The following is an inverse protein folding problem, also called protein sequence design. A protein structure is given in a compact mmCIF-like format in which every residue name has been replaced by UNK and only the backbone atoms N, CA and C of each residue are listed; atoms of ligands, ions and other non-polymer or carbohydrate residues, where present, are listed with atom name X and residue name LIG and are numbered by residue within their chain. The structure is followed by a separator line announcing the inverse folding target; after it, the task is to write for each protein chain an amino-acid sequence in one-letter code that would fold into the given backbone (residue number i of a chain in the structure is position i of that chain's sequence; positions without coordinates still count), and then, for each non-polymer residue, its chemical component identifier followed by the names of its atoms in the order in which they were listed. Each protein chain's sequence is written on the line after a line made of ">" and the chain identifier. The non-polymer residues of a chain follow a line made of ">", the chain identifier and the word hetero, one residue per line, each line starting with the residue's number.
data_IF_603777416550
#
_entry.id   IF_603777416550
#
_cell.length_a   1.000
_cell.length_b   1.000
_cell.length_c   1.000
_cell.angle_alpha   90.00
_cell.angle_beta   90.00
_cell.angle_gamma   90.00
#
_symmetry.space_group_name_H-M   'P 1'
#
loop_
_entity.id
_entity.type
_entity.pdbx_description
1 polymer ?
#
# COMPACT_ATOMS: atom_id res chain seq x y z
N UNK A 1 6.08 -25.10 -5.06
CA UNK A 1 5.79 -24.16 -4.61
C UNK A 1 6.40 -22.75 -5.66
N UNK A 2 5.50 -22.16 -6.21
CA UNK A 2 5.95 -21.01 -7.22
C UNK A 2 5.43 -19.65 -6.37
N UNK A 3 6.92 -19.33 -6.04
CA UNK A 3 6.82 -17.61 -4.63
C UNK A 3 6.23 -16.86 -5.72
N UNK A 4 6.58 -16.56 -6.78
CA UNK A 4 6.43 -15.49 -8.14
C UNK A 4 5.87 -15.94 -9.35
N UNK A 5 4.94 -15.17 -9.12
CA UNK A 5 3.97 -15.38 -10.94
C UNK A 5 4.04 -14.60 -11.69
N UNK A 6 4.41 -14.54 -13.23
CA UNK A 6 4.17 -13.21 -14.36
C UNK A 6 2.90 -13.61 -14.66
N UNK A 7 2.20 -12.50 -15.13
CA UNK A 7 0.78 -12.29 -15.58
C UNK A 7 0.16 -13.79 -15.72
N UNK A 8 -0.16 -14.59 -14.65
CA UNK A 8 -0.65 -15.25 -14.65
C UNK A 8 -2.44 -15.51 -15.17
N UNK A 9 -2.28 -16.77 -15.78
CA UNK A 9 -4.26 -16.96 -16.61
C UNK A 9 -4.57 -17.61 -15.40
N UNK A 10 -5.21 -16.58 -14.56
CA UNK A 10 -5.97 -17.13 -13.65
C UNK A 10 -6.90 -16.32 -13.46
N UNK A 11 -8.33 -16.72 -12.93
CA UNK A 11 -9.71 -16.27 -12.35
C UNK A 11 -9.29 -15.00 -11.56
N UNK A 12 -10.20 -14.18 -10.90
CA UNK A 12 -9.97 -13.35 -9.27
C UNK A 12 -9.55 -14.41 -8.42
N UNK A 13 -10.52 -15.39 -8.42
CA UNK A 13 -10.83 -15.99 -7.44
C UNK A 13 -9.42 -17.17 -7.41
N UNK A 14 -8.74 -17.61 -8.18
CA UNK A 14 -7.56 -18.54 -8.18
C UNK A 14 -6.59 -17.83 -7.74
N UNK A 15 -6.30 -15.89 -8.19
CA UNK A 15 -5.58 -15.23 -8.14
C UNK A 15 -5.52 -14.46 -6.57
N UNK A 16 -6.63 -14.62 -5.95
CA UNK A 16 -6.81 -14.08 -4.30
C UNK A 16 -6.35 -15.82 -3.78
N UNK A 17 -6.94 -17.07 -3.61
CA UNK A 17 -6.34 -18.29 -3.43
C UNK A 17 -4.34 -18.10 -3.37
N UNK A 18 -3.64 -17.90 -4.39
CA UNK A 18 -2.61 -18.01 -4.76
C UNK A 18 -1.99 -16.82 -3.71
N UNK A 19 -2.76 -15.83 -3.83
CA UNK A 19 -2.15 -14.19 -2.77
C UNK A 19 -2.53 -14.57 -1.28
N UNK A 20 -2.80 -15.52 -0.34
CA UNK A 20 -3.45 -16.10 0.68
C UNK A 20 -2.85 -17.54 0.89
N UNK A 21 -2.00 -18.48 -0.11
CA UNK A 21 -0.94 -19.15 -0.23
C UNK A 21 0.81 -18.38 -0.11
N UNK A 22 0.53 -16.90 0.10
CA UNK A 22 1.95 -16.41 0.38
C UNK A 22 2.68 -16.34 -1.61
N UNK A 23 1.99 -16.46 -2.54
CA UNK A 23 2.55 -16.19 -3.63
C UNK A 23 2.55 -14.39 -3.75
N UNK A 24 3.61 -13.73 -4.58
CA UNK A 24 3.64 -12.85 -5.18
C UNK A 24 3.04 -12.70 -6.84
N UNK A 25 2.06 -11.69 -6.93
CA UNK A 25 1.83 -11.97 -8.47
C UNK A 25 2.45 -10.55 -9.15
N UNK A 26 2.91 -10.49 -10.23
CA UNK A 26 3.64 -9.38 -11.05
C UNK A 26 2.52 -9.37 -12.28
N UNK A 27 2.02 -8.02 -12.30
CA UNK A 27 1.26 -7.71 -13.88
C UNK A 27 1.91 -6.60 -14.59
N UNK A 28 2.18 -7.20 -16.09
CA UNK A 28 2.66 -6.26 -16.74
C UNK A 28 1.70 -4.74 -17.12
N UNK A 29 2.50 -3.95 -17.69
CA UNK A 29 1.55 -2.95 -17.88
C UNK A 29 -0.13 -2.91 -19.16
N UNK A 30 -1.13 -2.69 -17.93
CA UNK A 30 -2.52 -2.78 -19.04
C UNK A 30 -2.54 -1.32 -19.23
N UNK A 31 -3.72 -1.27 -19.76
CA UNK A 31 -4.01 0.35 -20.39
C UNK A 31 -4.53 0.90 -19.63
N UNK A 32 -5.33 0.48 -18.68
CA UNK A 32 -5.79 1.38 -17.00
C UNK A 32 -4.97 1.13 -16.18
N UNK A 33 -3.70 0.53 -15.81
CA UNK A 33 -2.54 0.85 -15.03
C UNK A 33 -1.70 1.85 -15.50
N UNK A 34 -1.70 1.73 -17.35
CA UNK A 34 -0.92 2.89 -17.70
C UNK A 34 -1.86 4.39 -17.44
N UNK A 35 -3.54 4.43 -17.51
CA UNK A 35 -3.90 5.61 -17.64
C UNK A 35 -4.25 5.72 -16.35
N UNK A 36 -3.59 5.24 -15.03
CA UNK A 36 -3.89 6.01 -13.71
C UNK A 36 -2.03 6.22 -13.16
N UNK A 37 -1.39 5.81 -13.81
CA UNK A 37 0.19 6.31 -13.90
C UNK A 37 -0.01 7.82 -14.92
N UNK A 38 0.00 7.26 -15.49
CA UNK A 38 -0.45 8.96 -16.59
C UNK A 38 -1.15 10.16 -15.62
N UNK A 39 -2.34 9.92 -15.18
CA UNK A 39 -3.09 10.21 -14.14
C UNK A 39 -2.01 11.09 -13.18
N UNK A 40 -1.32 10.35 -12.28
CA UNK A 40 -0.55 10.71 -11.41
C UNK A 40 0.53 11.45 -11.65
N UNK A 41 0.76 10.83 -12.59
CA UNK A 41 2.04 12.08 -13.17
C UNK A 41 1.94 13.29 -13.99
N UNK A 42 1.00 13.60 -14.57
CA UNK A 42 0.05 14.92 -14.43
C UNK A 42 -0.38 15.88 -13.36
N UNK A 43 -0.81 14.93 -12.50
CA UNK A 43 -0.73 16.03 -10.85
C UNK A 43 0.42 16.07 -10.80
N UNK A 44 1.18 15.13 -10.38
CA UNK A 44 2.84 15.54 -10.33
C UNK A 44 3.50 16.64 -10.76
N UNK A 45 3.35 16.45 -12.34
CA UNK A 45 3.93 17.22 -13.12
C UNK A 45 3.12 18.90 -12.34
N UNK A 46 1.85 19.34 -12.45
CA UNK A 46 1.36 20.33 -12.29
C UNK A 46 1.82 20.64 -10.70
N UNK A 47 1.80 19.80 -9.86
CA UNK A 47 2.78 20.31 -8.19
C UNK A 47 4.44 20.60 -8.36
N UNK A 48 4.64 20.55 -9.29
CA UNK A 48 6.83 20.86 -9.33
C UNK A 48 6.77 21.69 -10.64
N UNK A 49 5.84 21.66 -11.36
CA UNK A 49 6.04 22.49 -12.45
C UNK A 49 6.55 22.39 -13.44
N UNK A 50 7.96 23.10 -13.69
CA UNK A 50 8.95 23.05 -14.28
C UNK A 50 9.90 22.31 -14.19
N UNK A 51 9.59 21.57 -13.00
CA UNK A 51 11.41 20.91 -12.42
C UNK A 51 11.02 18.97 -12.66
N UNK A 52 12.13 18.50 -12.51
CA UNK A 52 11.76 17.17 -12.78
C UNK A 52 11.18 16.41 -11.32
N UNK A 53 10.30 16.09 -10.81
CA UNK A 53 9.68 15.55 -9.90
C UNK A 53 10.95 14.42 -8.39
N UNK A 54 11.45 13.98 -9.93
CA UNK A 54 12.29 13.01 -8.92
C UNK A 54 13.50 13.19 -8.54
N UNK A 55 14.34 14.62 -9.09
CA UNK A 55 15.50 15.22 -8.74
C UNK A 55 15.15 16.64 -7.92
N UNK A 56 14.05 17.50 -7.67
CA UNK A 56 13.93 18.26 -7.26
C UNK A 56 14.06 18.27 -5.51
N UNK A 57 13.71 17.57 -4.94
CA UNK A 57 14.02 17.65 -3.57
C UNK A 57 15.72 18.32 -3.00
N UNK A 58 17.03 17.79 -4.31
CA UNK A 58 18.31 18.32 -4.10
C UNK A 58 18.66 20.59 -4.64
N UNK A 59 16.90 20.79 -4.74
CA UNK A 59 17.15 21.99 -5.83
C UNK A 59 16.03 23.00 -4.65
N UNK A 60 15.32 22.43 -3.79
CA UNK A 60 14.29 23.30 -2.94
C UNK A 60 14.32 23.01 -1.61
N UNK A 61 14.08 23.60 -0.58
CA UNK A 61 13.78 23.41 0.50
C UNK A 61 12.85 22.77 1.01
N UNK A 62 13.60 21.73 2.43
CA UNK A 62 12.39 20.58 2.31
C UNK A 62 10.97 21.28 2.96
N UNK A 63 10.46 22.71 3.27
CA UNK A 63 9.53 22.96 3.40
C UNK A 63 8.55 23.25 2.42
N UNK A 64 8.74 23.70 1.04
CA UNK A 64 8.75 24.13 -0.10
C UNK A 64 8.33 22.52 -0.75
N UNK A 65 9.18 21.63 -0.37
CA UNK A 65 9.19 20.40 -1.37
C UNK A 65 7.75 19.62 -0.16
N UNK A 66 7.63 20.08 1.10
CA UNK A 66 6.26 19.76 1.90
C UNK A 66 5.54 20.49 1.19
N UNK A 67 5.11 21.46 1.15
CA UNK A 67 3.94 22.08 0.80
C UNK A 67 3.68 22.14 -0.68
N UNK A 68 4.17 21.10 -1.22
CA UNK A 68 3.73 20.77 -3.06
C UNK A 68 3.39 19.11 -2.80
N UNK A 69 4.28 18.84 -2.46
CA UNK A 69 4.14 16.89 -2.35
C UNK A 69 2.56 16.95 -1.16
N UNK A 70 2.43 17.77 -0.34
CA UNK A 70 1.09 17.40 1.14
C UNK A 70 0.11 17.76 -0.26
N UNK A 71 -0.50 18.74 -0.26
CA UNK A 71 -1.67 18.36 -1.22
C UNK A 71 -1.61 17.67 -2.27
N UNK A 72 -0.57 17.64 -2.88
CA UNK A 72 -0.81 16.27 -3.95
C UNK A 72 -0.95 15.46 -3.48
N UNK A 73 -0.76 14.85 -2.78
CA UNK A 73 -1.12 13.32 -2.04
C UNK A 73 -2.95 13.93 -2.01
N UNK A 74 -3.23 14.47 -1.13
CA UNK A 74 -4.67 14.02 -0.75
C UNK A 74 -5.55 15.00 -1.79
N UNK A 75 -5.12 15.37 -2.96
CA UNK A 75 -5.69 15.92 -4.28
C UNK A 75 -5.54 14.16 -5.01
N UNK A 76 -4.87 13.69 -5.12
CA UNK A 76 -4.55 12.42 -6.07
C UNK A 76 -5.72 11.17 -5.07
N UNK A 77 -6.10 11.26 -3.55
CA UNK A 77 -7.22 10.43 -2.69
C UNK A 77 -7.64 10.68 -3.01
N UNK A 78 -8.09 11.94 -3.16
CA UNK A 78 -9.48 12.35 -2.91
C UNK A 78 -10.28 12.52 -4.75
N UNK A 79 -9.57 12.65 -5.74
CA UNK A 79 -9.66 12.62 -6.78
C UNK A 79 -10.95 11.48 -7.35
N UNK A 80 -12.13 11.72 -8.03
CA UNK A 80 -12.96 11.07 -8.84
C UNK A 80 -12.46 10.04 -9.73
N UNK A 81 -11.43 10.64 -10.38
CA UNK A 81 -10.45 10.03 -12.26
C UNK A 81 -10.10 9.16 -11.21
N UNK A 82 -9.34 9.43 -9.59
CA UNK A 82 -8.19 8.37 -9.34
C UNK A 82 -9.04 6.87 -8.76
N UNK A 83 -10.28 7.46 -8.76
CA UNK A 83 -11.52 6.00 -8.39
C UNK A 83 -12.01 5.41 -9.82
N UNK A 84 -12.40 5.86 -10.14
CA UNK A 84 -13.05 5.55 -11.51
C UNK A 84 -11.56 4.31 -12.00
N UNK A 85 -10.32 5.14 -12.28
CA UNK A 85 -9.19 4.26 -13.03
C UNK A 85 -8.88 3.26 -12.42
N UNK A 86 -9.27 2.99 -10.77
CA UNK A 86 -9.25 1.59 -9.70
C UNK A 86 -10.00 0.78 -10.42
N UNK A 87 -11.10 1.15 -10.42
CA UNK A 87 -12.37 0.58 -11.12
C UNK A 87 -12.08 -0.43 -12.55
N UNK A 88 -11.41 0.70 -13.48
CA UNK A 88 -11.09 -0.14 -14.45
C UNK A 88 -9.90 -1.17 -14.64
N UNK A 89 -9.20 -0.78 -13.76
CA UNK A 89 -8.11 -1.79 -13.35
C UNK A 89 -8.83 -3.03 -12.89
N UNK A 90 -9.93 -2.82 -12.12
CA UNK A 90 -10.65 -4.13 -11.89
C UNK A 90 -11.49 -4.53 -12.05
N UNK A 91 -11.62 -4.18 -13.55
CA UNK A 91 -12.67 -4.58 -14.32
C UNK A 91 -12.38 -5.19 -15.06
N UNK A 92 -10.47 -4.82 -15.61
CA UNK A 92 -9.76 -5.50 -16.42
C UNK A 92 -8.53 -6.63 -15.83
N UNK A 93 -8.61 -6.60 -14.56
CA UNK A 93 -8.41 -7.73 -13.70
C UNK A 93 -9.44 -9.31 -12.99
N UNK A 94 -10.71 -9.16 -14.25
CA UNK A 94 -11.87 -10.04 -14.03
C UNK A 94 -12.61 -10.03 -12.50
N UNK A 95 -12.70 -8.60 -11.54
CA UNK A 95 -12.74 -8.47 -10.43
C UNK A 95 -14.37 -8.38 -10.28
N UNK A 96 -15.28 -8.99 -9.89
CA UNK A 96 -16.59 -8.78 -9.28
C UNK A 96 -16.69 -7.56 -8.36
N UNK A 97 -17.07 -6.24 -9.39
CA UNK A 97 -17.01 -5.11 -8.93
C UNK A 97 -18.57 -5.51 -7.43
N UNK A 98 -19.65 -5.84 -7.62
CA UNK A 98 -20.58 -5.57 -6.95
C UNK A 98 -19.67 -6.32 -5.48
N UNK A 99 -18.75 -7.45 -5.60
CA UNK A 99 -18.69 -8.27 -4.18
C UNK A 99 -17.17 -7.67 -4.10
N UNK A 100 -16.19 -6.83 -4.76
CA UNK A 100 -15.03 -6.56 -4.80
C UNK A 100 -15.23 -5.05 -4.15
N UNK A 101 -14.39 -4.36 -2.81
CA UNK A 101 -14.27 -3.18 -1.84
C UNK A 101 -12.65 -3.14 -1.97
N UNK A 102 -12.13 -1.89 -2.71
CA UNK A 102 -10.89 -0.86 -2.73
C UNK A 102 -10.77 -0.17 -1.58
N UNK A 103 -9.75 0.06 -0.58
CA UNK A 103 -9.67 1.26 -0.21
C UNK A 103 -8.80 2.74 -0.82
N UNK A 104 -8.69 3.46 0.16
CA UNK A 104 -8.31 4.68 -0.25
C UNK A 104 -7.34 4.55 -1.26
N UNK A 105 -7.54 5.23 -2.34
CA UNK A 105 -5.70 5.19 -3.14
C UNK A 105 -4.62 6.15 -2.20
N UNK A 106 -3.58 5.80 -2.36
CA UNK A 106 -2.39 6.55 -1.96
C UNK A 106 -1.72 6.54 -2.84
N UNK A 107 -1.03 8.36 -3.36
CA UNK A 107 0.11 8.30 -3.73
C UNK A 107 1.63 8.64 -2.61
N UNK A 108 2.17 7.77 -2.91
CA UNK A 108 3.21 7.68 -1.74
C UNK A 108 4.37 8.70 -2.76
N UNK A 109 5.26 9.26 -1.45
CA UNK A 109 6.72 9.95 -1.67
C UNK A 109 7.39 9.54 -0.98
N UNK A 110 8.13 9.17 -1.32
CA UNK A 110 9.74 8.65 -0.47
C UNK A 110 11.26 9.48 -1.28
N UNK A 111 11.66 10.13 -0.05
CA UNK A 111 12.53 11.23 -1.00
C UNK A 111 14.11 10.17 -0.23
N UNK A 112 14.98 10.31 -0.84
CA UNK A 112 16.42 9.62 -1.20
C UNK A 112 17.33 10.66 -0.12
N UNK A 113 18.29 9.08 0.62
CA UNK A 113 18.99 9.89 1.38
C UNK A 113 19.01 10.61 2.89
N UNK A 114 17.44 10.33 3.37
CA UNK A 114 17.33 10.71 4.49
C UNK A 114 16.65 12.48 4.27
N UNK A 115 16.18 13.30 2.98
CA UNK A 115 15.86 13.96 3.16
C UNK A 115 14.71 14.60 3.80
N UNK A 116 13.86 13.88 3.77
CA UNK A 116 12.74 13.71 4.34
C UNK A 116 12.00 12.39 5.12
N UNK A 117 12.15 12.10 6.39
CA UNK A 117 12.05 11.07 7.06
C UNK A 117 10.63 10.85 7.62
N UNK A 118 9.89 11.84 7.66
CA UNK A 118 8.52 11.93 8.59
C UNK A 118 7.14 12.81 7.77
N UNK A 119 6.30 12.64 7.76
CA UNK A 119 5.02 12.99 7.79
C UNK A 119 4.43 12.27 6.34
N UNK A 120 4.72 13.28 4.91
CA UNK A 120 4.49 13.53 3.31
C UNK A 120 5.36 12.22 3.13
N UNK A 121 6.67 11.63 3.58
CA UNK A 121 7.78 11.63 3.11
C UNK A 121 8.00 10.41 4.22
N UNK A 122 7.30 9.59 4.60
CA UNK A 122 7.71 8.24 5.41
C UNK A 122 8.03 7.32 4.85
N UNK A 123 8.91 6.43 5.49
CA UNK A 123 9.15 5.21 4.83
C UNK A 123 8.66 4.33 5.79
N UNK A 124 8.09 3.53 5.54
CA UNK A 124 7.55 2.25 6.42
C UNK A 124 8.49 1.38 6.93
N UNK A 125 8.88 1.51 7.85
CA UNK A 125 9.72 0.26 8.39
C UNK A 125 8.92 -1.76 8.23
N UNK A 126 9.36 -2.17 8.34
CA UNK A 126 9.51 -3.48 8.34
C UNK A 126 8.13 -3.88 9.12
N UNK A 127 6.76 -4.54 8.44
CA UNK A 127 5.57 -4.79 9.15
C UNK A 127 4.47 -5.47 8.17
N UNK A 128 3.76 -6.38 8.90
CA UNK A 128 2.84 -6.57 8.12
C UNK A 128 1.33 -5.88 8.30
N UNK A 129 0.58 -5.44 6.86
CA UNK A 129 -0.30 -4.17 7.34
C UNK A 129 -1.46 -5.27 8.31
N UNK A 130 -1.84 -6.28 8.51
CA UNK A 130 -2.43 -6.89 9.25
C UNK A 130 -2.36 -6.31 10.82
N UNK A 131 -0.70 -6.07 11.36
CA UNK A 131 -0.41 -5.22 12.47
C UNK A 131 -1.27 -4.03 12.23
N UNK A 132 -1.80 -3.62 11.64
CA UNK A 132 -2.70 -2.08 11.65
C UNK A 132 -3.39 -2.22 11.53
N UNK A 133 -4.50 -3.21 11.23
CA UNK A 133 -5.72 -4.02 11.62
C UNK A 133 -6.37 -3.94 10.32
N UNK A 134 -5.64 -4.75 9.47
CA UNK A 134 -6.17 -4.94 8.03
C UNK A 134 -6.56 -6.62 8.19
N UNK A 135 -8.39 -6.80 7.23
CA UNK A 135 -8.36 -8.00 7.27
C UNK A 135 -7.35 -8.78 6.65
N UNK A 136 -7.25 -10.04 7.33
CA UNK A 136 -6.51 -11.21 6.39
C UNK A 136 -6.85 -11.53 4.63
N UNK A 137 -8.05 -11.47 4.08
CA UNK A 137 -8.67 -11.24 3.06
C UNK A 137 -8.05 -10.00 2.21
N UNK A 138 -6.99 -8.86 2.78
CA UNK A 138 -6.82 -7.99 2.14
C UNK A 138 -5.31 -7.86 1.11
N UNK A 139 -5.81 -7.87 0.13
CA UNK A 139 -4.67 -7.88 -0.68
C UNK A 139 -3.99 -6.51 -1.79
N UNK A 140 -3.05 -6.27 -1.61
CA UNK A 140 -2.12 -4.87 -1.90
C UNK A 140 -1.83 -5.12 -3.21
N UNK A 141 -2.62 -3.98 -3.99
CA UNK A 141 -1.50 -3.27 -5.59
C UNK A 141 -0.69 -2.48 -5.23
N UNK A 142 0.82 -2.61 -5.28
CA UNK A 142 1.62 -1.69 -5.63
C UNK A 142 2.27 -1.28 -6.81
N UNK A 143 1.94 -0.10 -7.24
CA UNK A 143 3.11 0.13 -8.65
C UNK A 143 3.74 1.36 -8.96
N UNK A 144 4.89 1.56 -9.32
CA UNK A 144 5.40 2.76 -9.36
C UNK A 144 4.95 3.42 -10.82
N UNK A 145 5.63 4.70 -10.64
CA UNK A 145 5.01 5.94 -11.10
C UNK A 145 6.02 6.39 -12.34
N UNK A 146 7.42 6.29 -12.07
CA UNK A 146 8.34 5.84 -12.69
C UNK A 146 9.29 4.98 -12.81
N UNK A 147 10.63 4.30 -13.51
CA UNK A 147 11.02 3.19 -13.13
C UNK A 147 11.93 3.20 -12.08
N UNK A 148 11.76 2.35 -11.64
CA UNK A 148 12.37 2.16 -10.37
C UNK A 148 13.89 1.24 -10.45
N UNK A 149 14.97 1.79 -9.67
CA UNK A 149 16.31 1.11 -9.41
C UNK A 149 15.96 -0.05 -8.06
N UNK A 150 17.20 -0.45 -7.45
CA UNK A 150 17.09 -1.70 -6.68
C UNK A 150 17.08 -0.49 -4.98
N UNK A 151 17.58 0.10 -5.08
CA UNK A 151 17.54 1.38 -3.91
C UNK A 151 16.40 2.31 -3.60
N UNK A 152 15.13 1.95 -4.42
CA UNK A 152 13.89 2.46 -4.58
C UNK A 152 12.57 2.11 -4.59
N UNK A 153 12.44 0.61 -4.47
CA UNK A 153 11.52 -0.46 -4.16
C UNK A 153 10.92 -0.59 -2.49
N UNK A 154 10.76 -1.69 -2.73
CA UNK A 154 10.08 -2.65 -1.50
C UNK A 154 10.72 -3.75 -0.92
N UNK A 155 11.07 -3.73 -0.09
CA UNK A 155 11.91 -5.41 0.70
C UNK A 155 10.81 -5.83 1.01
N UNK A 156 10.26 -7.34 0.63
CA UNK A 156 10.08 -8.63 0.76
C UNK A 156 10.66 -9.22 1.66
N UNK A 157 9.67 -9.79 2.70
CA UNK A 157 10.54 -10.92 3.77
C UNK A 157 9.97 -12.15 3.45
N UNK A 158 9.77 -13.26 2.40
CA UNK A 158 8.54 -14.52 2.58
C UNK A 158 9.45 -15.66 3.42
N UNK A 159 10.66 -15.49 4.13
CA UNK A 159 10.62 -16.22 4.98
C UNK A 159 10.17 -16.42 6.00
N UNK A 160 9.22 -15.10 6.30
CA UNK A 160 8.23 -14.87 7.67
C UNK A 160 6.70 -15.09 7.41
N UNK A 161 6.53 -15.63 5.96
CA UNK A 161 5.22 -15.72 5.62
C UNK A 161 4.26 -16.58 7.18
N UNK A 162 4.59 -17.57 7.10
CA UNK A 162 4.31 -18.44 8.58
C UNK A 162 4.62 -18.36 9.74
N UNK A 163 6.04 -17.78 9.53
CA UNK A 163 6.82 -17.11 10.91
C UNK A 163 6.61 -16.53 11.30
N UNK A 164 5.94 -16.45 13.11
CA UNK A 164 5.98 -15.04 14.00
C UNK A 164 7.22 -14.39 13.84
N UNK A 165 7.40 -13.15 14.38
CA UNK A 165 8.00 -12.13 14.59
C UNK A 165 7.69 -11.57 16.10
N UNK A 166 8.39 -11.28 16.77
CA UNK A 166 7.89 -10.28 17.18
C UNK A 166 7.76 -8.55 17.37
N UNK A 167 6.37 -8.06 17.85
CA UNK A 167 6.07 -7.24 17.18
C UNK A 167 5.11 -6.08 18.28
N UNK A 168 4.93 -5.06 17.88
CA UNK A 168 4.69 -4.19 18.97
C UNK A 168 2.74 -3.64 18.38
N UNK A 169 2.17 -4.96 17.82
CA UNK A 169 0.80 -4.76 17.24
C UNK A 169 -0.36 -4.65 18.06
N UNK A 170 -0.02 -5.32 19.50
CA UNK A 170 -0.98 -5.39 20.59
C UNK A 170 -0.82 -3.87 21.00
N UNK A 171 0.12 -2.97 21.11
CA UNK A 171 0.41 -1.14 21.63
C UNK A 171 -0.90 -0.57 19.97
N UNK A 172 -1.38 -1.20 19.32
CA UNK A 172 -2.09 -0.29 18.00
C UNK A 172 -3.22 -0.50 17.90
N UNK A 173 -3.87 0.39 17.58
CA UNK A 173 -5.95 0.26 18.10
C UNK A 173 -6.19 1.27 17.01
N UNK A 174 -6.39 1.04 15.93
CA UNK A 174 -7.30 1.64 14.14
C UNK A 174 -7.93 2.75 14.27
N UNK A 175 -8.66 2.64 15.59
CA UNK A 175 -9.85 4.14 15.85
C UNK A 175 -9.24 5.11 16.64
N UNK A 176 -8.41 4.55 17.46
CA UNK A 176 -7.38 5.42 18.11
C UNK A 176 -6.79 6.53 17.02
N UNK A 177 -5.84 5.33 16.18
CA UNK A 177 -4.87 5.88 14.94
C UNK A 177 -5.79 6.93 14.30
N UNK A 178 -7.18 6.68 13.97
CA UNK A 178 -7.82 7.65 12.88
C UNK A 178 -8.21 8.69 13.38
N UNK A 179 -8.69 8.83 15.01
CA UNK A 179 -8.65 10.25 15.90
C UNK A 179 -7.86 10.83 16.10
N UNK A 180 -6.38 10.41 16.41
CA UNK A 180 -5.28 11.15 17.20
C UNK A 180 -4.21 11.01 15.69
N UNK A 181 -4.29 9.77 14.76
CA UNK A 181 -3.30 10.79 14.10
C UNK A 181 -3.28 11.20 12.75
N UNK A 182 -4.45 11.16 11.92
CA UNK A 182 -5.09 12.54 11.35
C UNK A 182 -4.71 13.51 11.49
N UNK A 183 -5.27 14.22 12.96
CA UNK A 183 -4.48 15.47 13.50
C UNK A 183 -3.24 15.51 13.41
N UNK A 184 -2.41 14.66 13.69
CA UNK A 184 -0.85 14.26 13.78
C UNK A 184 -0.18 14.10 12.52
N UNK A 185 -0.75 13.82 11.26
CA UNK A 185 -0.48 13.53 10.32
C UNK A 185 -0.05 14.63 9.15
N UNK A 186 -0.47 15.47 9.80
CA UNK A 186 -0.12 17.09 9.10
C UNK A 186 0.85 17.91 10.14
N UNK A 187 0.75 17.89 11.46
CA UNK A 187 2.79 17.83 11.96
C UNK A 187 3.68 17.25 11.53
N UNK A 188 4.53 18.37 10.99
CA UNK A 188 5.54 17.96 9.75
C UNK A 188 6.99 18.44 11.36
N UNK A 189 7.37 17.53 11.40
CA UNK A 189 8.63 17.25 12.12
C UNK A 189 9.41 16.55 11.81
N UNK A 190 11.04 16.57 12.18
CA UNK A 190 12.11 15.55 11.82
C UNK A 190 11.74 14.55 12.62
N UNK A 191 10.69 13.83 13.48
CA UNK A 191 10.97 12.48 13.96
C UNK A 191 9.37 12.08 13.71
N UNK A 192 8.31 11.32 13.23
CA UNK A 192 7.61 10.57 13.36
C UNK A 192 7.32 10.51 14.65
N UNK A 193 5.88 11.25 15.33
CA UNK A 193 5.60 10.82 16.69
C UNK A 193 4.16 10.04 16.58
N UNK A 194 4.23 9.48 15.51
CA UNK A 194 2.72 8.21 15.09
C UNK A 194 3.01 7.28 15.98
N UNK A 195 2.40 6.12 16.66
CA UNK A 195 2.57 4.78 17.09
C UNK A 195 2.64 3.94 15.56
N UNK A 196 3.53 3.55 15.53
CA UNK A 196 3.43 2.81 14.38
C UNK A 196 3.88 0.99 14.98
N UNK A 197 3.11 0.04 14.38
CA UNK A 197 3.24 -1.57 14.96
C UNK A 197 4.83 -1.58 14.04
N UNK A 198 6.04 -2.35 15.20
CA UNK A 198 7.02 -2.50 14.77
C UNK A 198 7.71 -3.45 15.20
N UNK A 199 8.34 -4.47 14.66
CA UNK A 199 9.58 -5.64 15.31
C UNK A 199 9.53 -4.98 16.24
N UNK A 200 10.23 -6.05 17.43
CA UNK A 200 10.73 -5.99 18.31
C UNK A 200 12.06 -6.29 18.38
N UNK A 201 12.70 -7.05 17.38
CA UNK A 201 13.91 -7.71 17.57
C UNK A 201 13.95 -7.46 15.79
N UNK A 202 15.75 -7.38 15.10
CA UNK A 202 15.85 -7.86 13.73
C UNK A 202 15.31 -8.52 13.12
N UNK A 203 15.14 -7.91 11.66
CA UNK A 203 14.53 -9.01 10.79
C UNK A 203 15.58 -9.35 10.50
N UNK A 204 15.60 -10.31 10.07
CA UNK A 204 16.44 -11.50 9.06
C UNK A 204 16.54 -11.25 7.74
N UNK A 205 17.29 -10.62 7.48
CA UNK A 205 17.20 -10.10 5.67
C UNK A 205 18.29 -11.27 4.84
N UNK A 206 18.05 -12.60 5.21
CA UNK A 206 18.81 -13.77 4.35
C UNK A 206 17.57 -14.24 3.38
N UNK A 207 16.21 -14.03 3.51
CA UNK A 207 15.23 -13.97 2.44
C UNK A 207 14.88 -13.04 1.56
N UNK A 208 15.47 -11.79 1.67
CA UNK A 208 15.04 -10.47 1.21
C UNK A 208 14.79 -10.58 -0.13
N UNK A 209 13.56 -10.01 -0.39
CA UNK A 209 13.27 -10.02 -1.39
C UNK A 209 13.17 -8.70 -2.02
N UNK A 210 13.44 -8.35 -3.40
CA UNK A 210 13.29 -7.04 -3.75
C UNK A 210 12.66 -6.97 -5.46
N UNK A 211 11.54 -6.47 -5.56
CA UNK A 211 10.96 -6.33 -6.99
C UNK A 211 11.51 -5.16 -7.66
N UNK A 212 12.11 -4.78 -8.68
CA UNK A 212 12.50 -3.71 -9.52
C UNK A 212 11.66 -3.22 -10.50
N UNK A 213 10.42 -2.86 -10.56
CA UNK A 213 9.28 -2.74 -11.54
C UNK A 213 10.07 -1.63 -12.24
N UNK A 214 9.29 -1.50 -13.29
CA UNK A 214 9.24 -0.70 -14.59
C UNK A 214 7.46 0.24 -14.19
N UNK A 215 7.56 1.70 -14.68
CA UNK A 215 6.19 1.96 -14.39
C UNK A 215 5.09 1.58 -14.90
N UNK A 216 3.99 1.23 -14.10
CA UNK A 216 2.56 0.76 -14.01
C UNK A 216 2.75 -0.87 -14.14
N UNK A 217 4.12 -1.83 -14.08
CA UNK A 217 4.04 -2.84 -13.83
C UNK A 217 3.80 -2.93 -12.11
N UNK A 218 2.86 -4.06 -11.80
CA UNK A 218 2.12 -3.92 -10.20
C UNK A 218 2.25 -5.07 -9.84
N UNK A 219 2.79 -4.59 -8.56
CA UNK A 219 3.05 -5.84 -7.53
C UNK A 219 1.79 -6.18 -6.77
N UNK A 220 0.90 -7.49 -6.65
CA UNK A 220 -0.07 -7.42 -6.16
C UNK A 220 0.41 -9.09 -4.62
N UNK A 221 -0.01 -8.50 -3.78
CA UNK A 221 0.60 -9.62 -2.30
C UNK A 221 -0.43 -8.95 -1.18
N UNK A 222 -0.28 -10.16 0.20
CA UNK A 222 -1.04 -10.52 1.03
C UNK A 222 -1.02 -9.21 1.82
N UNK A 223 -1.98 -8.97 2.47
CA UNK A 223 -1.58 -7.80 3.67
C UNK A 223 -1.05 -8.87 4.94
N UNK A 224 -0.62 -9.88 4.60
CA UNK A 224 0.09 -10.89 5.62
C UNK A 224 1.56 -10.88 4.62
N UNK A 225 1.86 -10.92 4.60
CA UNK A 225 3.31 -10.50 4.09
C UNK A 225 4.55 -9.35 5.01
N UNK A 226 5.07 -9.98 5.21
CA UNK A 226 6.25 -8.84 6.18
C UNK A 226 7.08 -7.99 5.07
N UNK A 227 6.71 -6.94 5.21
CA UNK A 227 7.26 -6.20 4.22
C UNK A 227 7.61 -4.83 4.73
N UNK A 228 8.87 -3.63 3.99
CA UNK A 228 9.35 -2.54 4.56
C UNK A 228 9.60 -1.88 3.23
N UNK A 229 9.40 -0.54 3.15
CA UNK A 229 10.22 0.53 2.22
C UNK A 229 11.70 0.40 1.94
N UNK A 230 12.54 -0.41 1.58
CA UNK A 230 13.98 -0.16 0.88
C UNK A 230 14.22 1.30 1.59
N UNK A 231 15.32 1.07 2.21
CA UNK A 231 16.48 2.53 2.17
C UNK A 231 16.28 3.53 0.78
N UNK A 232 16.17 4.11 0.57
CA UNK A 232 16.33 5.10 -0.25
C UNK A 232 17.43 6.00 -0.59
N UNK A 233 18.44 5.58 -1.43
CA UNK A 233 19.57 6.23 -1.21
C UNK A 233 20.61 6.49 -2.81
N UNK A 234 19.46 6.72 -3.96
CA UNK A 234 19.52 6.93 -5.45
C UNK A 234 19.59 8.26 -5.41
N UNK A 235 19.58 9.19 -4.71
CA UNK A 235 19.16 10.50 -5.26
C UNK A 235 18.12 10.87 -6.25
N UNK A 236 17.31 10.01 -6.35
CA UNK A 236 15.86 10.45 -6.24
C UNK A 236 14.63 9.90 -5.40
N UNK A 237 13.65 10.93 -5.37
CA UNK A 237 12.47 10.83 -4.98
C UNK A 237 11.34 9.95 -5.84
N UNK A 238 11.23 9.00 -4.47
CA UNK A 238 10.31 7.51 -5.53
C UNK A 238 9.28 8.39 -5.23
N UNK A 239 8.19 8.10 -6.66
CA UNK A 239 6.61 8.13 -6.27
C UNK A 239 5.76 6.74 -6.80
N UNK A 240 4.86 6.22 -6.00
CA UNK A 240 4.41 5.36 -6.00
C UNK A 240 2.82 5.13 -5.71
N UNK A 241 2.26 4.35 -6.63
CA UNK A 241 0.52 4.08 -6.11
C UNK A 241 0.41 3.08 -5.31
N UNK A 242 -0.48 3.12 -4.30
CA UNK A 242 -0.49 1.72 -3.44
C UNK A 242 -2.29 1.82 -3.22
N UNK A 243 -3.22 1.17 -3.26
CA UNK A 243 -4.77 0.31 -3.02
C UNK A 243 -4.66 -0.78 -2.77
N UNK A 244 -5.59 -0.83 -1.58
CA UNK A 244 -6.03 -2.73 -1.09
C UNK A 244 -7.16 -3.05 -2.17
N UNK A 245 -7.46 -4.12 -2.03
CA UNK A 245 -8.71 -5.05 -2.36
C UNK A 245 -9.21 -5.68 -1.41
N UNK A 246 -10.44 -5.86 -1.07
CA UNK A 246 -11.11 -7.26 -0.16
C UNK A 246 -12.17 -7.97 -1.30
N UNK A 247 -12.59 -9.17 -1.05
CA UNK A 247 -13.90 -9.52 -1.63
C UNK A 247 -14.68 -9.74 -0.54
N UNK A 248 -15.66 -9.15 -0.38
CA UNK A 248 -16.89 -9.55 0.08
C UNK A 248 -17.39 -10.80 0.94
N UNK A 249 -16.78 -11.76 -0.19
CA UNK A 249 -17.02 -13.07 0.00
C UNK A 249 -16.19 -13.87 0.51
N UNK A 250 -14.77 -13.62 0.50
CA UNK A 250 -13.75 -13.73 1.21
C UNK A 250 -14.05 -13.30 2.78
N UNK A 251 -14.44 -12.23 2.99
CA UNK A 251 -14.57 -11.37 4.02
C UNK A 251 -15.74 -12.38 4.84
N UNK A 252 -16.58 -12.81 4.45
CA UNK A 252 -17.80 -13.74 4.64
C UNK A 252 -17.60 -15.37 5.26
N UNK A 253 -16.98 -15.82 4.17
CA UNK A 253 -16.37 -17.15 4.53
C UNK A 253 -15.37 -17.15 5.48
N UNK A 254 -15.10 -16.26 5.71
CA UNK A 254 -13.08 -15.73 6.83
C UNK A 254 -11.89 -16.40 5.98
N UNK A 255 -12.47 -16.61 4.76
CA UNK A 255 -10.88 -16.86 3.59
C UNK A 255 -10.19 -15.51 3.71
N UNK A 256 -8.82 -15.99 4.07
CA UNK A 256 -7.67 -14.73 4.12
C UNK A 256 -6.04 -15.86 4.09
N UNK A 257 -5.33 -14.77 4.11
CA UNK A 257 -4.19 -15.50 4.63
C UNK A 257 -3.52 -15.68 5.84
N UNK A 258 -2.27 -16.12 6.12
CA UNK A 258 -2.29 -16.92 7.78
C UNK A 258 -1.72 -15.33 8.32
N UNK A 259 -2.50 -15.23 9.78
CA UNK A 259 -2.05 -14.02 10.26
C UNK A 259 -0.98 -14.43 12.00
N UNK A 260 0.08 -14.69 11.69
CA UNK A 260 0.55 -15.61 12.86
C UNK A 260 1.27 -15.17 14.14
N UNK A 261 1.03 -13.63 13.99
CA UNK A 261 1.97 -12.95 15.15
C UNK A 261 1.06 -11.37 15.37
N UNK A 262 0.08 -10.95 14.41
CA UNK A 262 -1.00 -9.81 15.10
C UNK A 262 -2.08 -10.00 15.95
N UNK A 263 -1.28 -8.76 17.17
CA UNK A 263 -2.94 -8.47 17.78
C UNK A 263 -3.12 -7.06 18.08
N UNK A 264 -3.10 -6.06 16.76
CA UNK A 264 -3.52 -5.29 17.18
C UNK A 264 -5.18 -5.15 17.14
N UNK A 265 -5.71 -4.42 17.23
CA UNK A 265 -7.56 -4.10 17.61
C UNK A 265 -8.15 -2.66 16.88
N UNK A 266 -9.45 -2.79 16.83
CA UNK A 266 -9.93 -1.83 15.63
C UNK A 266 -10.13 -2.57 14.22
N UNK A 267 -10.02 -2.09 13.30
CA UNK A 267 -10.29 -2.63 11.55
C UNK A 267 -9.74 -1.20 10.87
N UNK A 268 -9.71 -1.73 9.22
CA UNK A 268 -9.22 -0.74 8.52
C UNK A 268 -10.57 -1.04 7.69
N UNK A 269 -11.62 -2.19 7.72
CA UNK A 269 -13.03 -2.06 6.75
C UNK A 269 -13.69 -1.08 6.63
N UNK A 270 -13.77 -0.13 7.46
CA UNK A 270 -14.28 1.15 7.02
C UNK A 270 -13.87 1.86 6.11
N UNK A 271 -12.62 1.98 5.72
CA UNK A 271 -11.80 2.59 4.66
C UNK A 271 -12.66 1.87 2.97
N UNK A 272 -12.82 0.88 3.24
CA UNK A 272 -13.04 0.91 2.16
C UNK A 272 -14.19 0.75 1.46
N UNK A 273 -14.53 1.26 0.25
CA UNK A 273 -16.04 1.12 -0.47
C UNK A 273 -15.97 0.20 -2.05
N UNK A 274 -17.19 0.11 -2.43
CA UNK A 274 -17.75 -0.84 -3.41
C UNK A 274 -17.02 -0.68 -4.70
N UNK A 275 -16.58 -1.53 -5.51
CA UNK A 275 -16.17 -0.76 -6.43
C UNK A 275 -17.05 -0.24 -8.03
N UNK A 276 -18.47 -1.26 -8.01
CA UNK A 276 -19.56 -0.59 -8.94
C UNK A 276 -19.84 0.57 -8.50
N UNK A 277 -20.00 1.34 -7.41
CA UNK A 277 -20.93 2.30 -6.97
C UNK A 277 -20.26 3.36 -5.97
N UNK A 278 -18.81 3.11 -5.30
CA UNK A 278 -18.74 3.38 -4.39
C UNK A 278 -19.32 3.71 -3.27
N UNK A 279 -19.88 2.77 -2.78
CA UNK A 279 -20.72 2.96 -1.25
C UNK A 279 -19.64 1.97 -0.20
N UNK A 280 -19.89 2.94 0.45
CA UNK A 280 -19.41 2.34 2.10
C UNK A 280 -19.51 0.31 2.13
N UNK A 281 -18.26 -0.29 2.90
CA UNK A 281 -18.71 -1.38 3.05
C UNK A 281 -19.95 -1.63 3.94
N UNK A 282 -20.82 -2.19 3.77
CA UNK A 282 -22.22 -2.62 5.01
C UNK A 282 -21.37 -2.75 6.39
N UNK A 283 -22.47 -2.32 7.86
CA UNK A 283 -22.01 -2.66 9.04
C UNK A 283 -21.63 -3.98 9.30
N UNK A 284 -22.83 -4.87 9.15
CA UNK A 284 -22.69 -6.34 9.20
C UNK A 284 -21.45 -6.68 8.65
N UNK A 285 -20.78 -6.83 7.82
CA UNK A 285 -19.75 -7.19 7.14
C UNK A 285 -18.66 -6.33 7.78
N UNK A 286 -18.47 -5.02 7.94
CA UNK A 286 -17.57 -4.28 8.67
C UNK A 286 -17.63 -5.45 10.43
N UNK A 287 -18.67 -5.86 10.86
CA UNK A 287 -18.44 -6.08 12.02
C UNK A 287 -18.44 -7.33 12.39
N UNK A 288 -18.50 -8.29 11.32
CA UNK A 288 -17.81 -9.68 10.83
C UNK A 288 -16.71 -9.71 10.71
N UNK A 289 -15.74 -8.60 10.16
CA UNK A 289 -14.53 -9.11 9.61
C UNK A 289 -13.65 -8.87 10.93
N UNK A 290 -14.15 -7.68 11.63
CA UNK A 290 -13.38 -7.36 12.98
C UNK A 290 -13.18 -8.60 13.81
N UNK A 291 -14.24 -9.05 13.84
CA UNK A 291 -14.08 -10.30 14.57
C UNK A 291 -13.09 -11.67 14.63
N UNK A 292 -12.71 -11.40 13.47
CA UNK A 292 -11.67 -12.35 12.44
C UNK A 292 -10.09 -11.83 12.59
N UNK A 293 -9.82 -10.62 12.66
CA UNK A 293 -8.50 -9.87 12.80
C UNK A 293 -8.24 -10.41 14.32
#
# INVERSE_FOLDING_TARGET
>A
MNLVRLNPALTNDELRAKLFDGEFILLSPTKPLQALVAHARGMISGAFSDQDPCSVQHRIPVEEFIQRAGPLKSRFTNDPKTKELIRDILVESGCDLNSTYFDVPRLRVVSSDGYLVSGVGYAYKAHRDTWYSSPRAQLNWWLPVFDLIPSQTMSMYPGYWNNPIGNSSADFDYDEWIRVGRTNATKQGSVDTRKHPLPVEKVDSATEMRFVLKAAETLLFSASHLHATAPNSSGQTRFSIDFRTISLDDLKSGAGAPDPDNASQGTTLRDFIRASDFQPLPEDAVAMGARRT
#
